data_IF_998010003570
#
_entry.id   IF_998010003570
#
_cell.length_a   1.000
_cell.length_b   1.000
_cell.length_c   1.000
_cell.angle_alpha   90.00
_cell.angle_beta   90.00
_cell.angle_gamma   90.00
#
_symmetry.space_group_name_H-M   'P 1'
#
loop_
_entity.id
_entity.type
_entity.pdbx_description
1 polymer ?
#
# COMPACT_ATOMS: atom_id res chain seq x y z
N UNK A 1 38.45 9.72 -16.23
CA UNK A 1 37.19 9.39 -15.15
C UNK A 1 35.88 9.80 -15.21
N UNK A 2 35.14 9.12 -16.23
CA UNK A 2 33.87 9.30 -16.53
C UNK A 2 33.19 9.76 -15.46
N UNK A 3 32.15 10.93 -16.17
CA UNK A 3 31.18 11.36 -15.13
C UNK A 3 30.15 10.56 -14.81
N UNK A 4 29.77 10.59 -13.26
CA UNK A 4 29.23 9.32 -12.85
C UNK A 4 27.82 10.02 -13.67
N UNK A 5 27.36 8.79 -14.46
CA UNK A 5 25.58 8.77 -14.82
C UNK A 5 24.85 8.46 -14.06
N UNK A 6 23.68 8.82 -13.84
CA UNK A 6 22.70 7.90 -13.43
C UNK A 6 22.63 6.72 -13.39
N UNK A 7 22.73 6.57 -14.85
CA UNK A 7 22.49 4.76 -15.16
C UNK A 7 23.73 4.28 -14.82
N UNK A 8 25.52 4.64 -14.42
CA UNK A 8 26.12 4.07 -13.41
C UNK A 8 26.00 3.62 -12.05
N UNK A 9 25.62 4.95 -11.65
CA UNK A 9 25.21 4.75 -10.18
C UNK A 9 24.32 3.62 -10.11
N UNK A 10 22.94 3.88 -10.92
CA UNK A 10 22.11 2.92 -10.40
C UNK A 10 22.43 0.93 -10.60
N UNK A 11 23.48 1.41 -11.26
CA UNK A 11 24.43 0.29 -12.21
C UNK A 11 24.67 -0.24 -10.90
N UNK A 12 25.27 0.24 -10.26
CA UNK A 12 26.46 0.45 -8.74
C UNK A 12 25.15 -0.40 -7.60
N UNK A 13 24.40 0.39 -7.58
CA UNK A 13 23.62 0.44 -6.34
C UNK A 13 22.73 -1.15 -6.51
N UNK A 14 22.36 -1.41 -8.03
CA UNK A 14 21.49 -2.64 -8.17
C UNK A 14 22.66 -3.60 -8.27
N UNK A 15 23.88 -3.09 -8.64
CA UNK A 15 25.35 -4.50 -8.30
C UNK A 15 25.26 -4.35 -6.78
N UNK A 16 24.82 -3.84 -6.17
CA UNK A 16 25.64 -3.94 -4.60
C UNK A 16 24.46 -4.56 -4.33
N UNK A 17 23.31 -4.20 -4.06
CA UNK A 17 22.03 -5.00 -3.86
C UNK A 17 21.88 -6.10 -4.33
N UNK A 18 22.47 -6.45 -5.39
CA UNK A 18 22.41 -7.82 -6.48
C UNK A 18 23.32 -8.93 -6.44
N UNK A 19 24.39 -8.07 -5.80
CA UNK A 19 25.80 -8.58 -5.15
C UNK A 19 25.93 -9.10 -3.78
N UNK A 20 25.15 -8.35 -2.99
CA UNK A 20 25.20 -8.67 -1.64
C UNK A 20 24.50 -10.35 -1.97
N UNK A 21 23.48 -10.94 -2.44
CA UNK A 21 23.44 -12.39 -2.42
C UNK A 21 22.84 -12.92 -3.75
N UNK A 22 23.76 -13.81 -4.86
CA UNK A 22 23.86 -14.57 -5.87
C UNK A 22 22.12 -15.29 -5.55
N UNK A 23 21.68 -15.23 -4.57
CA UNK A 23 20.22 -16.53 -4.65
C UNK A 23 19.15 -15.35 -4.30
N UNK A 24 19.40 -14.35 -4.90
CA UNK A 24 18.01 -13.35 -4.86
C UNK A 24 17.42 -13.74 -5.97
N UNK A 25 18.03 -13.95 -7.24
CA UNK A 25 17.07 -13.67 -8.56
C UNK A 25 16.28 -15.12 -8.44
N UNK A 26 16.82 -16.38 -7.89
CA UNK A 26 16.30 -17.48 -7.62
C UNK A 26 15.17 -17.24 -6.81
N UNK A 27 15.30 -16.41 -5.56
CA UNK A 27 13.78 -16.61 -4.40
C UNK A 27 13.16 -16.05 -5.01
N UNK A 28 13.54 -14.64 -5.94
CA UNK A 28 12.30 -13.76 -6.77
C UNK A 28 11.22 -14.92 -7.65
N UNK A 29 12.26 -15.91 -8.31
CA UNK A 29 11.16 -16.53 -9.26
C UNK A 29 10.20 -17.15 -8.62
N UNK A 30 11.12 -17.94 -7.36
CA UNK A 30 10.64 -19.37 -6.58
C UNK A 30 9.28 -18.44 -5.95
N UNK A 31 9.31 -17.35 -5.24
CA UNK A 31 8.22 -16.75 -4.88
C UNK A 31 7.06 -16.31 -5.92
N UNK A 32 7.59 -15.73 -6.61
CA UNK A 32 6.81 -15.28 -8.14
C UNK A 32 5.74 -16.58 -8.73
N UNK A 33 6.21 -17.67 -8.54
CA UNK A 33 6.09 -18.89 -8.73
C UNK A 33 4.90 -19.54 -8.11
N UNK A 34 5.49 -19.89 -6.70
CA UNK A 34 5.39 -21.05 -5.89
C UNK A 34 5.15 -20.33 -4.58
N UNK A 35 4.40 -19.08 -3.92
CA UNK A 35 5.19 -18.49 -2.93
C UNK A 35 4.54 -19.38 -1.54
N UNK A 36 3.60 -19.49 -1.64
CA UNK A 36 3.48 -20.82 -0.61
C UNK A 36 3.75 -22.19 -0.37
N UNK A 37 4.40 -22.36 -1.35
CA UNK A 37 4.82 -23.54 -0.80
C UNK A 37 6.71 -23.31 -1.40
N UNK A 38 7.13 -22.52 -1.53
CA UNK A 38 8.40 -21.85 -1.33
C UNK A 38 9.01 -21.43 0.04
N UNK A 39 7.86 -20.54 0.38
CA UNK A 39 7.87 -20.30 2.05
C UNK A 39 8.18 -21.42 2.87
N UNK A 40 7.20 -22.39 2.61
CA UNK A 40 6.96 -23.76 3.66
C UNK A 40 7.91 -24.72 3.36
N UNK A 41 8.75 -24.08 2.14
CA UNK A 41 10.40 -25.10 2.27
C UNK A 41 11.16 -24.62 2.95
N UNK A 42 11.52 -23.58 3.10
CA UNK A 42 12.39 -22.61 3.57
C UNK A 42 12.12 -23.04 5.66
N UNK A 43 10.75 -22.65 5.69
CA UNK A 43 10.10 -23.03 6.77
C UNK A 43 10.34 -24.49 7.42
N UNK A 44 10.37 -25.24 7.10
CA UNK A 44 10.42 -26.93 7.06
C UNK A 44 12.24 -26.93 7.06
N UNK A 45 12.89 -25.75 7.02
CA UNK A 45 14.52 -26.08 6.77
C UNK A 45 15.15 -26.99 5.75
N UNK A 46 14.45 -27.31 4.63
CA UNK A 46 14.73 -27.46 3.28
C UNK A 46 16.01 -27.44 3.04
N UNK A 47 16.93 -27.85 2.53
CA UNK A 47 18.23 -26.22 1.83
C UNK A 47 17.55 -25.86 0.30
N UNK A 48 16.82 -25.13 0.51
CA UNK A 48 16.44 -24.83 -0.52
C UNK A 48 17.46 -23.15 -0.46
N UNK A 49 18.31 -23.01 -1.41
CA UNK A 49 19.23 -21.92 -1.76
C UNK A 49 18.22 -20.86 -1.84
N UNK A 50 17.83 -20.10 -0.43
CA UNK A 50 17.37 -18.73 -0.61
C UNK A 50 18.11 -17.84 0.34
N UNK A 51 17.54 -16.50 -0.09
CA UNK A 51 18.37 -15.23 0.95
C UNK A 51 17.25 -16.00 2.48
N UNK A 52 17.73 -14.93 3.36
CA UNK A 52 17.02 -15.26 4.33
C UNK A 52 15.78 -14.08 4.79
N UNK A 53 14.83 -14.49 4.77
CA UNK A 53 13.79 -13.69 4.62
C UNK A 53 13.68 -12.43 4.95
N UNK A 54 14.18 -12.16 6.32
CA UNK A 54 14.52 -10.61 6.35
C UNK A 54 15.52 -9.06 5.69
N UNK A 55 16.34 -10.10 4.87
CA UNK A 55 17.53 -9.51 4.11
C UNK A 55 16.95 -9.44 2.89
N UNK A 56 15.82 -10.62 2.18
CA UNK A 56 14.70 -10.48 1.35
C UNK A 56 14.31 -9.53 1.19
N UNK A 57 13.77 -9.27 2.31
CA UNK A 57 12.25 -8.06 2.63
C UNK A 57 13.33 -6.59 2.87
N UNK A 58 14.10 -6.36 3.63
CA UNK A 58 14.64 -5.68 3.39
C UNK A 58 15.36 -4.76 2.46
N UNK A 59 16.21 -5.81 1.38
CA UNK A 59 16.52 -5.19 0.24
C UNK A 59 15.03 -4.67 -0.60
N UNK A 60 14.05 -5.87 -0.88
CA UNK A 60 13.54 -4.52 -1.84
C UNK A 60 12.37 -3.66 -1.41
N UNK A 61 12.21 -3.48 -0.19
CA UNK A 61 11.74 -2.21 0.44
C UNK A 61 12.70 -1.26 0.46
N UNK A 62 13.99 -1.55 0.09
CA UNK A 62 15.04 -0.37 -0.16
C UNK A 62 14.62 0.02 -1.44
N UNK A 63 14.31 -1.25 -2.49
CA UNK A 63 14.48 -0.78 -3.58
C UNK A 63 12.71 -0.13 -4.02
N UNK A 64 11.95 -0.19 -3.37
CA UNK A 64 10.09 0.12 -3.63
C UNK A 64 10.59 2.08 -3.01
N UNK A 65 11.42 2.27 -1.40
CA UNK A 65 11.64 3.97 -1.85
C UNK A 65 12.75 4.93 -2.77
N UNK A 66 13.55 3.74 -2.97
CA UNK A 66 14.34 4.54 -4.45
C UNK A 66 13.21 4.02 -5.56
N UNK A 67 12.40 3.72 -6.28
CA UNK A 67 11.73 4.06 -6.90
C UNK A 67 10.67 4.88 -7.20
N UNK A 68 10.36 5.04 -5.81
CA UNK A 68 9.24 6.14 -5.42
C UNK A 68 10.37 7.38 -5.89
N UNK A 69 11.31 7.63 -5.06
CA UNK A 69 12.28 9.30 -4.89
C UNK A 69 12.75 8.93 -6.35
N UNK A 70 13.05 8.33 -7.15
CA UNK A 70 12.74 8.61 -8.49
C UNK A 70 11.97 9.10 -9.44
N UNK A 71 10.83 8.56 -9.44
CA UNK A 71 9.47 8.95 -9.86
C UNK A 71 8.67 10.82 -8.95
N UNK A 72 8.94 10.42 -7.85
CA UNK A 72 8.32 12.34 -7.19
C UNK A 72 9.75 12.62 -6.74
N UNK A 73 10.32 13.44 -7.33
CA UNK A 73 11.89 14.18 -7.10
C UNK A 73 11.75 15.32 -6.37
N UNK A 74 10.21 16.12 -6.11
CA UNK A 74 10.25 17.15 -5.70
C UNK A 74 9.45 17.17 -4.73
N UNK A 75 9.29 16.19 -3.76
CA UNK A 75 8.91 15.96 -2.55
C UNK A 75 7.35 16.60 -2.30
N UNK A 76 6.31 16.62 -1.23
CA UNK A 76 5.14 16.74 -0.89
C UNK A 76 4.70 18.47 -0.77
N UNK A 77 5.48 19.46 -1.66
CA UNK A 77 5.34 20.52 -1.47
C UNK A 77 3.84 20.69 -1.81
N UNK A 78 3.07 19.91 -2.15
CA UNK A 78 1.23 20.24 -2.32
C UNK A 78 0.18 20.02 -1.61
N UNK A 79 0.79 19.24 -0.52
CA UNK A 79 -0.10 19.19 0.82
C UNK A 79 -0.43 20.23 1.69
N UNK A 80 -1.75 20.16 2.41
CA UNK A 80 -2.04 21.25 3.42
C UNK A 80 -1.06 20.64 4.47
N UNK A 81 -1.02 22.04 5.49
CA UNK A 81 0.15 21.79 6.61
C UNK A 81 -0.39 20.31 7.36
N UNK A 82 -1.45 19.72 7.69
CA UNK A 82 -1.79 19.16 8.59
C UNK A 82 -1.24 17.52 7.57
N UNK A 83 -1.99 17.53 6.45
CA UNK A 83 -1.47 16.38 5.75
C UNK A 83 -0.22 15.94 5.14
N UNK A 84 0.57 17.57 5.06
CA UNK A 84 1.95 17.06 4.95
C UNK A 84 2.81 16.39 6.26
N UNK A 85 2.29 16.82 7.40
CA UNK A 85 3.13 16.34 8.38
C UNK A 85 2.97 14.22 8.62
N UNK A 86 1.25 14.15 8.17
CA UNK A 86 1.03 12.63 8.52
C UNK A 86 2.08 12.00 7.28
N UNK A 87 2.32 12.88 6.30
CA UNK A 87 2.75 11.69 4.66
C UNK A 87 4.46 11.86 5.18
N UNK A 88 4.89 13.36 5.27
CA UNK A 88 6.21 13.12 6.32
C UNK A 88 6.89 12.16 7.01
N UNK A 89 6.00 11.59 7.89
CA UNK A 89 5.95 11.03 9.17
C UNK A 89 6.02 9.35 8.27
N UNK A 90 4.74 9.41 7.63
CA UNK A 90 4.86 7.62 6.88
C UNK A 90 5.93 7.59 5.81
N UNK A 91 6.58 8.86 5.12
CA UNK A 91 7.85 8.06 4.49
C UNK A 91 9.21 8.11 5.24
N UNK A 92 9.02 8.94 6.54
CA UNK A 92 10.18 8.87 7.06
C UNK A 92 10.70 7.85 8.27
N UNK A 93 9.14 7.10 8.43
CA UNK A 93 9.04 5.67 9.13
C UNK A 93 8.30 4.77 8.70
N UNK A 94 7.98 4.66 7.36
CA UNK A 94 7.53 3.67 6.65
C UNK A 94 7.76 2.39 7.23
N UNK A 95 9.22 2.76 6.50
CA UNK A 95 9.78 1.44 6.20
C UNK A 95 10.14 0.40 8.06
N UNK A 96 10.45 1.52 8.97
CA UNK A 96 10.36 1.11 10.49
C UNK A 96 8.32 0.51 10.76
N UNK A 97 7.97 0.71 10.70
CA UNK A 97 6.41 1.08 11.33
C UNK A 97 5.90 -0.58 10.41
N UNK A 98 6.55 -0.62 8.87
CA UNK A 98 6.00 -2.47 8.08
C UNK A 98 7.15 -3.33 8.62
N UNK A 99 8.03 -2.86 9.32
CA UNK A 99 8.79 -4.12 9.77
C UNK A 99 8.22 -4.66 10.96
N UNK A 100 7.84 -3.88 11.89
CA UNK A 100 7.49 -3.72 13.17
C UNK A 100 6.25 -4.23 12.75
N UNK A 101 5.25 -3.82 11.93
CA UNK A 101 4.26 -4.92 11.97
C UNK A 101 3.99 -6.15 11.40
N UNK A 102 5.05 -6.43 10.69
CA UNK A 102 5.54 -7.83 10.14
C UNK A 102 5.02 -8.84 11.40
N UNK A 103 5.69 -8.67 12.08
CA UNK A 103 5.42 -9.67 13.81
C UNK A 103 4.01 -10.07 14.07
N UNK A 104 3.53 -8.60 14.30
CA UNK A 104 2.08 -8.76 14.50
C UNK A 104 0.82 -9.19 13.54
N UNK A 105 1.45 -8.89 12.18
CA UNK A 105 0.69 -9.66 11.09
C UNK A 105 0.74 -10.96 11.28
N UNK A 106 2.23 -11.47 11.50
CA UNK A 106 2.40 -13.14 11.55
C UNK A 106 1.94 -13.87 12.64
N UNK A 107 1.75 -12.97 13.81
CA UNK A 107 0.49 -13.17 15.04
C UNK A 107 -0.70 -13.60 14.78
N UNK A 108 -1.13 -12.31 13.89
CA UNK A 108 -2.73 -12.38 13.11
C UNK A 108 -2.66 -13.71 12.87
N UNK A 109 -2.17 -14.18 11.48
CA UNK A 109 -2.13 -15.52 10.88
C UNK A 109 -2.35 -16.93 11.88
N UNK A 110 -1.05 -16.77 12.86
CA UNK A 110 -0.71 -17.44 13.69
C UNK A 110 -2.59 -17.84 14.13
N UNK A 111 -2.94 -16.78 14.72
CA UNK A 111 -3.87 -17.35 15.81
C UNK A 111 -5.34 -17.57 14.97
N UNK A 112 -5.46 -17.19 13.37
CA UNK A 112 -6.62 -17.36 12.28
C UNK A 112 -5.85 -19.26 12.35
N UNK A 113 -4.95 -19.72 12.40
CA UNK A 113 -3.83 -20.86 11.76
C UNK A 113 -4.01 -21.82 13.44
N UNK A 114 -4.38 -21.96 14.74
CA UNK A 114 -4.29 -22.42 16.06
C UNK A 114 -4.92 -23.74 16.00
N UNK A 115 -4.60 -24.65 15.80
CA UNK A 115 -4.78 -25.89 15.91
C UNK A 115 -3.64 -26.71 14.93
N UNK A 116 -3.27 -25.99 13.93
CA UNK A 116 -2.22 -26.63 12.91
C UNK A 116 -1.04 -26.79 13.25
N UNK A 117 -0.38 -27.87 12.67
CA UNK A 117 1.40 -27.66 13.02
C UNK A 117 2.03 -26.95 12.54
N UNK A 118 1.62 -25.36 12.41
CA UNK A 118 2.60 -24.65 11.77
C UNK A 118 2.87 -23.62 13.24
N UNK A 119 3.70 -23.13 13.66
CA UNK A 119 4.38 -22.72 14.59
C UNK A 119 4.45 -21.01 13.91
N UNK A 120 4.73 -20.25 15.14
CA UNK A 120 4.29 -18.75 14.94
C UNK A 120 5.84 -18.17 13.80
N UNK A 121 6.75 -18.94 14.53
CA UNK A 121 7.95 -18.52 13.17
C UNK A 121 8.07 -19.02 11.68
N UNK A 122 7.11 -19.99 11.62
CA UNK A 122 6.83 -20.53 9.72
C UNK A 122 6.20 -18.87 9.50
N UNK A 123 4.78 -18.76 9.60
CA UNK A 123 3.83 -17.40 9.47
C UNK A 123 4.94 -16.88 9.75
N UNK A 124 5.72 -15.89 10.79
CA UNK A 124 6.85 -14.61 10.13
C UNK A 124 7.48 -15.07 8.88
N UNK A 125 8.21 -16.41 8.76
CA UNK A 125 9.03 -16.29 7.42
C UNK A 125 8.52 -16.16 6.46
N UNK A 126 7.02 -16.79 5.92
CA UNK A 126 5.96 -16.28 5.02
C UNK A 126 5.62 -15.03 5.14
N UNK A 127 5.29 -14.21 6.24
CA UNK A 127 4.57 -12.88 5.98
C UNK A 127 6.24 -11.91 5.63
N UNK A 128 7.53 -12.13 6.14
CA UNK A 128 8.25 -11.51 5.71
C UNK A 128 8.80 -11.65 4.06
N UNK A 129 8.69 -13.02 3.45
CA UNK A 129 8.74 -13.45 2.30
C UNK A 129 7.66 -12.82 1.50
N UNK A 130 6.34 -12.63 1.89
CA UNK A 130 5.45 -12.02 1.29
C UNK A 130 5.56 -10.45 1.01
N UNK A 131 5.76 -9.50 1.81
CA UNK A 131 6.11 -8.67 2.44
C UNK A 131 7.49 -7.91 0.81
N UNK A 132 8.44 -9.07 1.85
CA UNK A 132 9.37 -8.65 0.36
C UNK A 132 8.98 -8.87 -0.99
N UNK A 133 7.94 -9.02 -1.24
CA UNK A 133 7.61 -9.90 -2.65
C UNK A 133 6.46 -8.26 -3.38
N UNK A 134 6.00 -8.28 -2.38
CA UNK A 134 4.79 -6.92 -2.20
C UNK A 134 5.78 -5.82 -2.72
N UNK A 135 6.68 -5.68 -1.83
CA UNK A 135 7.52 -4.03 -2.46
C UNK A 135 8.25 -4.64 -3.38
N UNK A 136 8.69 -5.37 -4.11
CA UNK A 136 9.14 -5.85 -4.89
C UNK A 136 8.02 -5.28 -6.61
N UNK A 137 6.75 -5.70 -6.22
CA UNK A 137 5.70 -5.76 -7.29
C UNK A 137 5.73 -3.79 -7.10
N UNK A 138 5.20 -3.59 -6.00
CA UNK A 138 5.46 -2.36 -5.95
C UNK A 138 5.83 -1.47 -6.63
N UNK A 139 7.51 -1.26 -6.61
CA UNK A 139 8.93 -0.78 -7.16
C UNK A 139 8.54 -1.13 -8.24
N UNK A 140 8.21 -1.95 -9.00
CA UNK A 140 7.75 -2.02 -10.82
C UNK A 140 6.35 -1.12 -10.86
N UNK A 141 5.38 -1.44 -10.32
CA UNK A 141 4.02 -0.42 -10.75
C UNK A 141 4.57 0.93 -10.49
N UNK A 142 5.45 1.11 -9.23
CA UNK A 142 5.33 2.95 -9.10
C UNK A 142 6.03 3.07 -10.82
N UNK A 143 7.35 1.93 -10.97
CA UNK A 143 7.89 2.72 -12.05
C UNK A 143 7.54 2.76 -13.54
N UNK A 144 6.45 1.50 -13.43
CA UNK A 144 5.46 1.74 -14.71
C UNK A 144 4.35 2.68 -14.64
N UNK A 145 4.38 3.13 -13.57
CA UNK A 145 3.04 4.49 -13.46
C UNK A 145 3.91 5.53 -13.41
N UNK A 146 5.10 5.82 -13.47
CA UNK A 146 5.48 6.57 -14.16
C UNK A 146 6.02 7.11 -15.41
N UNK A 147 6.03 6.30 -15.96
CA UNK A 147 6.21 5.88 -17.35
C UNK A 147 5.11 5.73 -18.55
N UNK A 148 3.89 5.20 -18.09
CA UNK A 148 2.83 5.25 -18.73
C UNK A 148 1.66 6.27 -18.65
N UNK A 149 2.11 7.33 -17.95
CA UNK A 149 1.63 8.53 -17.55
C UNK A 149 -0.65 8.01 -17.22
N UNK A 150 -0.30 6.84 -16.62
CA UNK A 150 -2.46 6.52 -16.40
C UNK A 150 -2.77 7.24 -14.77
N UNK A 151 -4.01 7.06 -15.02
CA UNK A 151 -4.49 7.80 -13.83
C UNK A 151 -4.29 7.24 -12.43
N UNK A 152 -3.84 7.38 -11.73
CA UNK A 152 -3.09 7.11 -10.21
C UNK A 152 -3.69 6.04 -9.61
N UNK A 153 -5.04 6.31 -9.51
CA UNK A 153 -6.36 5.60 -8.78
C UNK A 153 -6.37 3.57 -9.27
N UNK A 154 -6.07 3.86 -11.09
CA UNK A 154 -5.69 2.59 -11.53
C UNK A 154 -4.63 1.52 -11.28
N UNK A 155 -3.24 2.52 -10.44
CA UNK A 155 -2.35 1.93 -10.13
C UNK A 155 -2.57 1.11 -8.48
N UNK A 156 -3.47 2.30 -7.55
CA UNK A 156 -3.68 1.92 -6.70
C UNK A 156 -4.69 0.77 -6.40
N UNK A 157 -5.64 0.82 -7.12
CA UNK A 157 -6.57 -0.41 -7.41
C UNK A 157 -6.15 -2.22 -7.91
N UNK A 158 -5.18 -1.54 -9.28
CA UNK A 158 -4.12 -2.99 -9.46
C UNK A 158 -3.47 -3.42 -8.56
N UNK A 159 -3.10 -3.00 -7.45
CA UNK A 159 -1.74 -2.94 -6.69
C UNK A 159 -3.00 -3.92 -5.31
N UNK A 160 -3.50 -3.56 -5.15
CA UNK A 160 -4.89 -3.82 -4.17
C UNK A 160 -5.60 -5.51 -4.33
N UNK A 161 -5.69 -5.53 -5.90
CA UNK A 161 -6.04 -7.08 -6.36
C UNK A 161 -4.77 -7.86 -6.60
N UNK A 162 -3.73 -7.05 -7.15
CA UNK A 162 -2.05 -8.18 -6.50
C UNK A 162 -2.20 -8.70 -5.32
N UNK A 163 -2.37 -7.38 -4.46
CA UNK A 163 -1.89 -8.04 -2.96
C UNK A 163 -2.74 -9.22 -2.59
N UNK A 164 -4.21 -8.96 -3.07
CA UNK A 164 -4.90 -9.91 -2.49
C UNK A 164 -5.07 -10.92 -2.79
N UNK A 165 -4.74 -11.20 -4.28
CA UNK A 165 -4.74 -12.70 -5.01
C UNK A 165 -3.26 -12.77 -4.56
N UNK A 166 -2.38 -12.40 -4.25
CA UNK A 166 -1.06 -13.13 -3.98
C UNK A 166 -1.07 -13.71 -2.94
N UNK A 167 -2.04 -13.00 -1.71
CA UNK A 167 -2.12 -12.99 0.07
C UNK A 167 -2.78 -14.84 -0.28
N UNK A 168 -4.21 -14.67 -0.54
CA UNK A 168 -4.72 -15.80 -0.93
C UNK A 168 -4.13 -16.71 -1.38
N UNK A 169 -3.50 -17.04 -2.65
CA UNK A 169 -2.46 -17.86 -2.96
C UNK A 169 -1.09 -18.09 -2.34
N UNK A 170 -0.53 -17.45 -1.71
CA UNK A 170 0.57 -17.74 -0.60
C UNK A 170 0.06 -18.37 0.14
N UNK A 171 -0.96 -18.07 1.27
CA UNK A 171 -1.58 -18.90 2.35
C UNK A 171 -2.17 -20.01 1.91
N UNK A 172 -2.62 -20.30 0.59
CA UNK A 172 -3.24 -21.72 0.20
C UNK A 172 -2.07 -22.57 -0.01
N UNK A 173 -1.33 -21.81 -0.92
CA UNK A 173 0.13 -23.00 -1.09
C UNK A 173 0.68 -23.15 0.11
N UNK A 174 1.07 -22.43 1.22
CA UNK A 174 1.53 -22.92 2.30
C UNK A 174 0.60 -23.75 3.25
N UNK A 175 -0.42 -23.68 3.50
CA UNK A 175 -1.63 -24.86 3.96
C UNK A 175 -1.66 -26.10 3.38
N UNK A 176 -1.09 -26.10 1.83
CA UNK A 176 -1.33 -27.16 1.17
C UNK A 176 -1.66 -28.63 2.02
N UNK A 177 -1.33 -28.95 2.72
CA UNK A 177 -0.76 -29.94 3.20
C UNK A 177 -1.56 -30.32 5.01
N UNK A 178 -1.96 -29.31 5.28
CA UNK A 178 -2.51 -29.25 7.12
C UNK A 178 -3.92 -29.44 7.24
N UNK A 179 -4.96 -29.03 6.50
CA UNK A 179 -5.99 -28.71 6.82
C UNK A 179 -6.86 -29.11 5.22
N UNK A 180 -8.44 -29.62 5.73
CA UNK A 180 -9.43 -29.68 4.51
C UNK A 180 -9.43 -28.56 3.63
N UNK A 181 -9.79 -28.88 2.51
CA UNK A 181 -9.74 -27.67 1.20
C UNK A 181 -10.46 -26.49 2.00
N UNK A 182 -12.10 -27.11 2.55
CA UNK A 182 -13.10 -25.98 2.94
C UNK A 182 -12.49 -25.26 4.36
N UNK A 183 -12.05 -25.86 5.23
CA UNK A 183 -11.41 -25.38 6.94
C UNK A 183 -10.43 -24.46 6.60
N UNK A 184 -9.83 -24.73 5.25
CA UNK A 184 -8.47 -23.95 4.89
C UNK A 184 -9.09 -22.33 4.26
N UNK A 185 -9.72 -22.70 3.33
CA UNK A 185 -10.42 -21.31 2.46
C UNK A 185 -11.40 -20.52 3.90
N UNK A 186 -11.88 -21.20 4.89
CA UNK A 186 -12.62 -19.96 6.03
C UNK A 186 -11.48 -19.70 6.81
N UNK A 187 -10.19 -20.29 6.55
CA UNK A 187 -9.03 -19.87 7.89
C UNK A 187 -8.38 -18.30 7.52
N UNK A 188 -8.51 -18.45 5.89
CA UNK A 188 -7.45 -17.79 4.69
C UNK A 188 -8.36 -16.68 5.07
N UNK A 189 -9.76 -16.49 4.99
CA UNK A 189 -10.73 -14.91 4.84
C UNK A 189 -10.65 -14.87 6.29
N UNK A 190 -10.99 -15.32 7.17
CA UNK A 190 -10.61 -14.89 8.63
C UNK A 190 -9.28 -14.33 8.70
N UNK A 191 -7.93 -14.67 8.25
CA UNK A 191 -6.52 -14.25 8.30
C UNK A 191 -6.65 -12.99 7.44
N UNK A 192 -7.71 -12.41 6.57
CA UNK A 192 -8.00 -11.06 5.57
C UNK A 192 -7.95 -10.23 6.51
N UNK A 193 -9.64 -10.76 7.30
CA UNK A 193 -10.40 -9.84 7.97
C UNK A 193 -9.74 -9.67 9.56
N UNK A 194 -8.60 -10.64 9.88
CA UNK A 194 -8.40 -10.54 10.95
C UNK A 194 -6.63 -9.47 10.59
N UNK A 195 -6.14 -9.50 9.51
CA UNK A 195 -4.99 -8.41 9.20
C UNK A 195 -5.83 -6.85 8.75
N UNK A 196 -7.17 -6.94 8.33
CA UNK A 196 -7.53 -5.43 8.00
C UNK A 196 -7.90 -4.69 9.34
N UNK A 197 -8.16 -6.06 10.04
CA UNK A 197 -8.62 -4.64 11.38
C UNK A 197 -7.40 -4.92 11.65
N UNK A 198 -6.42 -5.66 12.51
CA UNK A 198 -5.23 -5.03 12.87
C UNK A 198 -4.19 -3.97 12.30
N UNK A 199 -4.21 -3.77 11.33
CA UNK A 199 -3.69 -2.81 10.00
C UNK A 199 -4.86 -1.64 10.38
N UNK A 200 -5.98 -1.56 10.66
CA UNK A 200 -6.90 -0.51 10.69
C UNK A 200 -6.89 0.19 12.22
N UNK A 201 -6.47 -0.81 13.15
CA UNK A 201 -6.24 -0.46 14.13
C UNK A 201 -5.07 0.02 14.57
N UNK A 202 -3.76 -0.30 14.08
CA UNK A 202 -2.63 0.62 13.79
C UNK A 202 -2.91 2.09 13.09
N UNK A 203 -3.13 1.85 12.00
CA UNK A 203 -3.14 3.04 11.25
C UNK A 203 -4.29 3.98 12.23
N UNK A 204 -5.13 3.75 13.08
CA UNK A 204 -5.86 4.64 14.04
C UNK A 204 -4.75 4.88 15.23
N UNK A 205 -3.88 4.17 15.75
CA UNK A 205 -2.85 4.36 16.36
C UNK A 205 -2.19 5.10 16.25
N UNK A 206 -1.69 5.29 15.39
CA UNK A 206 -0.84 6.26 14.13
C UNK A 206 -1.39 7.52 14.35
N UNK A 207 -2.70 7.48 14.12
CA UNK A 207 -3.33 9.07 13.67
C UNK A 207 -3.87 9.58 15.14
N UNK A 208 -3.65 8.47 16.21
CA UNK A 208 -4.03 9.07 17.67
C UNK A 208 -2.56 9.97 18.17
N UNK A 209 -1.86 9.08 18.09
CA UNK A 209 -0.13 9.58 18.33
C UNK A 209 0.20 10.82 17.94
N UNK A 210 -0.56 11.16 16.90
CA UNK A 210 -0.10 12.46 15.57
C UNK A 210 -0.98 13.32 16.43
N UNK A 211 -1.95 13.10 17.21
CA UNK A 211 -3.21 13.90 17.51
C UNK A 211 -4.18 14.51 16.25
N UNK A 212 -4.07 13.22 15.62
CA UNK A 212 -5.27 13.48 14.33
C UNK A 212 -6.38 13.06 14.15
N UNK A 213 -7.49 13.51 14.74
CA UNK A 213 -8.79 12.88 15.32
C UNK A 213 -9.05 12.36 14.06
N UNK A 214 -9.80 10.75 13.84
CA UNK A 214 -9.97 10.08 12.52
C UNK A 214 -11.14 10.33 11.97
N UNK A 215 -12.37 11.46 13.10
CA UNK A 215 -13.83 11.76 12.36
C UNK A 215 -13.53 12.91 11.75
N UNK A 216 -12.32 13.75 11.89
CA UNK A 216 -12.13 15.50 11.49
C UNK A 216 -11.87 15.18 9.98
N UNK A 217 -11.09 13.67 9.14
CA UNK A 217 -11.08 13.32 7.92
C UNK A 217 -12.11 13.07 7.10
N UNK A 218 -12.87 12.94 7.49
CA UNK A 218 -14.54 12.52 6.87
C UNK A 218 -15.62 13.13 7.05
N UNK A 219 -15.07 14.75 7.55
CA UNK A 219 -16.36 15.60 7.47
C UNK A 219 -16.12 16.89 6.54
N UNK A 220 -14.81 16.86 5.69
CA UNK A 220 -14.60 17.65 4.86
C UNK A 220 -14.61 17.42 3.46
N UNK A 221 -14.98 15.93 3.02
CA UNK A 221 -15.65 15.46 1.76
C UNK A 221 -16.65 15.50 1.53
N UNK A 222 -17.30 16.76 0.74
CA UNK A 222 -17.73 17.25 0.52
C UNK A 222 -19.18 16.18 0.19
N UNK A 223 -20.11 16.44 0.94
CA UNK A 223 -21.10 15.75 0.81
C UNK A 223 -22.24 16.87 0.66
N UNK A 224 -22.58 17.04 -1.34
CA UNK A 224 -23.41 18.10 -1.10
C UNK A 224 -24.68 18.37 0.07
N UNK A 225 -24.45 19.25 0.40
CA UNK A 225 -25.59 19.84 1.34
C UNK A 225 -26.84 19.41 0.42
N UNK A 226 -27.61 18.83 0.59
CA UNK A 226 -29.11 18.71 0.11
C UNK A 226 -29.97 19.27 1.46
N UNK A 227 -29.80 20.44 1.21
CA UNK A 227 -30.90 21.63 2.03
C UNK A 227 -30.73 22.72 2.11
N UNK A 228 -31.09 23.65 1.21
CA UNK A 228 -31.42 25.30 1.25
C UNK A 228 -31.93 26.20 0.55
N UNK A 229 -32.61 25.40 -0.50
CA UNK A 229 -33.36 26.46 -1.78
C UNK A 229 -34.54 26.44 -1.66
N UNK A 230 -35.07 27.28 -0.79
CA UNK A 230 -36.63 27.79 -0.39
C UNK A 230 -36.35 28.75 -1.65
N UNK A 231 -37.15 28.24 -2.48
CA UNK A 231 -38.02 28.73 -3.44
C UNK A 231 -38.21 29.84 -3.21
N UNK A 232 -38.44 31.21 -2.82
CA UNK A 232 -38.96 32.33 -2.71
C UNK A 232 -39.23 32.84 -3.91
N UNK A 233 -40.08 32.53 -4.63
CA UNK A 233 -40.91 33.61 -5.63
C UNK A 233 -41.07 35.03 -5.49
N UNK A 234 -40.63 35.99 -6.13
CA UNK A 234 -41.56 37.57 -6.18
C UNK A 234 -42.83 36.91 -7.23
N UNK A 235 -43.78 37.32 -7.17
CA UNK A 235 -45.27 38.20 -7.18
C UNK A 235 -45.17 38.98 -8.45
N UNK A 236 -45.49 38.94 -9.88
CA UNK A 236 -45.36 40.03 -11.39
C UNK A 236 -46.09 40.91 -10.34
N UNK A 237 -45.25 42.28 -9.97
CA UNK A 237 -46.26 43.27 -9.93
C UNK A 237 -46.57 44.42 -10.96
N UNK A 238 -47.77 45.02 -11.45
CA UNK A 238 -48.26 45.34 -11.99
C UNK A 238 -47.62 45.91 -13.56
N UNK A 239 -47.82 46.57 -14.36
CA UNK A 239 -47.74 47.19 -15.68
C UNK A 239 -48.37 48.51 -15.54
N UNK A 240 -48.13 49.69 -15.34
CA UNK A 240 -48.53 51.43 -15.31
C UNK A 240 -48.10 52.59 -15.59
N UNK A 241 -48.18 53.35 -16.08
CA UNK A 241 -48.24 53.69 -17.15
C UNK A 241 -47.42 54.87 -17.88
N UNK A 242 -46.82 54.80 -19.47
CA UNK A 242 -46.29 55.43 -20.06
C UNK A 242 -47.01 57.17 -19.71
N UNK A 243 -45.81 57.61 -19.39
CA UNK A 243 -46.25 59.41 -19.42
C UNK A 243 -44.69 60.20 -20.16
N UNK A 244 -45.59 60.83 -21.24
CA UNK A 244 -44.66 62.03 -22.02
C UNK A 244 -44.18 62.98 -21.44
N UNK A 245 -42.85 63.96 -22.41
CA UNK A 245 -42.54 65.51 -22.25
C UNK A 245 -40.62 65.20 -22.31
N UNK A 246 -40.19 65.29 -23.39
CA UNK A 246 -39.99 66.78 -24.07
C UNK A 246 -39.42 67.73 -23.36
N UNK A 247 -38.17 68.46 -24.00
CA UNK A 247 -37.51 69.15 -23.98
C UNK A 247 -35.97 68.80 -23.52
N UNK A 248 -34.81 69.29 -24.33
CA UNK A 248 -34.57 70.22 -25.21
C UNK A 248 -33.09 71.67 -24.69
N UNK A 249 -32.48 71.66 -24.82
CA UNK A 249 -31.29 72.93 -25.22
C UNK A 249 -30.10 71.82 -24.85
N UNK A 250 -29.16 71.73 -25.71
CA UNK A 250 -28.07 72.53 -26.23
C UNK A 250 -26.79 72.92 -24.63
#
# INVERSE_FOLDING_TARGET
MGRPSLASWLWEVLCAVFSLESRLPRTVVGLTLDPGGFARAHAAGRRVVSVAPLHYALATSGLWFLAIAFVHPGGTDSLDADQGELVEFIVSHGQALNLVLLPVIAGAFQLCFLGTRTRYVEHLWLTLYFAGHIFLWRALLVLAAGLAGGPEELFVLADQIVFLVYLCWALWGFHSGTSGRVSRAIRIVASILCVSVVSGLATALVLGLMGIDPLDLGADSGAPALGGAANSTPAPTAAGPINSGATGAR
#
